data_IF_759348694672
#
_entry.id   IF_759348694672
#
_cell.length_a   1.000
_cell.length_b   1.000
_cell.length_c   1.000
_cell.angle_alpha   90.00
_cell.angle_beta   90.00
_cell.angle_gamma   90.00
#
_symmetry.space_group_name_H-M   'P 1'
#
loop_
_entity.id
_entity.type
_entity.pdbx_description
1 polymer ?
#
# COMPACT_ATOMS: atom_id res chain seq x y z
N UNK A 1 -0.83 -54.51 86.96
CA UNK A 1 -0.93 -53.72 85.81
C UNK A 1 -0.30 -52.29 85.65
N UNK A 2 0.46 -52.35 84.57
CA UNK A 2 1.74 -51.54 84.42
C UNK A 2 1.50 -50.37 83.14
N UNK A 3 0.71 -49.37 83.85
CA UNK A 3 0.96 -47.83 82.55
C UNK A 3 2.51 -47.59 82.65
N UNK A 4 2.74 -47.40 81.41
CA UNK A 4 3.61 -46.27 81.14
C UNK A 4 3.20 -45.31 80.27
N UNK A 5 3.87 -44.50 81.25
CA UNK A 5 3.74 -43.14 80.83
C UNK A 5 4.79 -42.21 80.07
N UNK A 6 4.51 -42.39 78.59
CA UNK A 6 5.48 -41.66 76.76
C UNK A 6 4.93 -40.39 77.38
N UNK A 7 6.18 -39.73 77.79
CA UNK A 7 5.80 -38.51 77.45
C UNK A 7 6.28 -37.66 75.73
N UNK A 8 5.76 -37.04 74.98
CA UNK A 8 5.92 -36.84 73.96
C UNK A 8 6.28 -35.23 73.79
N UNK A 9 7.50 -35.01 73.66
CA UNK A 9 8.49 -33.72 73.64
C UNK A 9 8.03 -32.82 71.89
N UNK A 10 7.23 -32.13 72.26
CA UNK A 10 6.74 -30.99 70.93
C UNK A 10 7.72 -29.91 70.92
N UNK A 11 8.80 -30.48 69.92
CA UNK A 11 9.57 -29.54 69.67
C UNK A 11 9.34 -28.30 68.82
N UNK A 12 9.08 -26.94 69.21
CA UNK A 12 8.45 -26.14 68.29
C UNK A 12 10.29 -25.51 67.67
N UNK A 13 9.56 -25.59 66.19
CA UNK A 13 10.38 -24.88 65.44
C UNK A 13 10.18 -23.77 65.15
N UNK A 14 10.74 -22.58 65.86
CA UNK A 14 10.53 -21.02 65.27
C UNK A 14 11.05 -20.67 63.89
N UNK A 15 10.06 -20.20 62.84
CA UNK A 15 11.13 -20.11 61.60
C UNK A 15 10.95 -18.77 61.65
N UNK A 16 12.05 -17.85 61.78
CA UNK A 16 13.02 -17.14 61.41
C UNK A 16 12.62 -16.34 60.39
N UNK A 17 11.56 -15.80 59.91
CA UNK A 17 10.88 -15.35 57.63
C UNK A 17 12.11 -14.38 58.69
N UNK A 18 13.40 -14.35 57.49
CA UNK A 18 14.41 -13.31 57.20
C UNK A 18 13.71 -12.02 56.24
N UNK A 19 12.46 -11.55 56.90
CA UNK A 19 12.65 -10.00 55.36
C UNK A 19 13.72 -9.86 54.59
N UNK A 20 13.90 -10.69 53.85
CA UNK A 20 14.44 -10.33 52.20
C UNK A 20 13.93 -9.34 51.84
N UNK A 21 14.22 -7.70 51.36
CA UNK A 21 13.53 -6.75 51.09
C UNK A 21 13.93 -7.03 49.59
N UNK A 22 12.78 -7.52 49.13
CA UNK A 22 12.62 -7.85 47.48
C UNK A 22 13.41 -6.26 46.81
N UNK A 23 14.44 -5.94 46.06
CA UNK A 23 14.97 -4.91 45.59
C UNK A 23 13.48 -4.27 45.03
N UNK A 24 13.18 -2.56 45.14
CA UNK A 24 12.32 -1.99 44.40
C UNK A 24 12.51 -2.74 42.85
N UNK A 25 11.80 -2.79 41.82
CA UNK A 25 12.04 -2.40 40.96
C UNK A 25 12.13 -1.40 40.17
N UNK A 26 12.88 -1.40 39.06
CA UNK A 26 13.77 -0.01 38.81
C UNK A 26 12.75 0.85 38.36
N UNK A 27 12.42 2.21 38.59
CA UNK A 27 11.89 3.22 38.29
C UNK A 27 11.27 3.45 37.02
N UNK A 28 10.09 3.16 36.56
CA UNK A 28 9.68 2.93 35.16
C UNK A 28 10.68 4.23 34.53
N UNK A 29 11.17 3.91 33.18
CA UNK A 29 11.47 4.62 31.93
C UNK A 29 11.35 5.91 32.19
N UNK A 30 11.30 7.16 32.50
CA UNK A 30 11.50 8.56 31.92
C UNK A 30 9.98 8.63 30.74
N UNK A 31 9.10 9.01 30.96
CA UNK A 31 8.38 9.54 29.98
C UNK A 31 8.81 10.68 29.04
N UNK A 32 9.29 11.80 29.48
CA UNK A 32 10.09 12.67 28.88
C UNK A 32 11.00 12.60 28.24
N UNK A 33 10.73 13.10 26.91
CA UNK A 33 11.56 12.96 25.71
C UNK A 33 12.15 14.22 25.68
N UNK A 34 12.36 15.75 26.12
CA UNK A 34 12.69 16.93 25.95
C UNK A 34 14.10 16.73 26.13
N UNK A 35 15.22 16.13 26.67
CA UNK A 35 16.77 15.98 26.44
C UNK A 35 17.11 15.50 24.93
N UNK A 36 16.30 15.25 23.92
CA UNK A 36 16.62 14.74 22.49
C UNK A 36 16.07 16.33 22.10
N UNK A 37 17.31 16.48 20.83
CA UNK A 37 16.90 17.62 20.63
C UNK A 37 15.83 17.27 19.37
N UNK A 38 15.03 18.93 18.93
CA UNK A 38 14.08 18.81 18.09
C UNK A 38 14.33 19.81 16.98
N UNK A 39 15.09 19.30 15.73
CA UNK A 39 15.60 20.10 14.69
C UNK A 39 15.01 19.38 13.25
N UNK A 40 13.44 19.77 13.14
CA UNK A 40 13.41 19.16 11.78
C UNK A 40 13.96 19.53 10.58
N UNK A 41 14.71 18.89 9.84
CA UNK A 41 14.92 18.96 8.30
C UNK A 41 13.53 18.45 7.14
N UNK A 42 13.58 20.15 6.29
CA UNK A 42 12.56 19.69 5.70
C UNK A 42 12.99 18.70 4.61
N UNK A 43 12.07 17.92 3.85
CA UNK A 43 12.49 17.14 2.22
C UNK A 43 11.52 17.80 1.58
N UNK A 44 12.09 17.93 0.30
CA UNK A 44 11.52 18.56 -0.86
C UNK A 44 11.32 17.60 -1.69
N UNK A 45 10.20 17.24 -2.18
CA UNK A 45 10.40 16.16 -3.24
C UNK A 45 10.70 16.94 -4.62
N UNK A 46 11.31 16.24 -5.69
CA UNK A 46 12.12 16.75 -7.14
C UNK A 46 11.32 16.04 -7.87
N UNK A 47 10.18 16.01 -8.57
CA UNK A 47 9.45 15.22 -9.07
C UNK A 47 10.01 15.15 -10.68
N UNK A 48 9.86 13.96 -11.27
CA UNK A 48 10.42 13.45 -12.57
C UNK A 48 9.73 14.21 -13.52
N UNK A 49 10.57 14.24 -14.90
CA UNK A 49 10.14 14.96 -16.13
C UNK A 49 8.57 15.09 -16.12
N UNK A 50 8.13 15.58 -16.38
CA UNK A 50 6.22 15.32 -16.74
C UNK A 50 5.57 15.34 -15.67
N UNK A 51 6.37 15.51 -14.33
CA UNK A 51 5.09 15.19 -13.33
C UNK A 51 5.11 16.14 -12.79
N UNK A 52 3.59 17.16 -12.35
CA UNK A 52 3.63 18.25 -11.47
C UNK A 52 4.60 18.04 -10.14
N UNK A 53 4.19 19.32 -9.49
CA UNK A 53 4.60 19.23 -7.78
C UNK A 53 3.62 18.65 -7.06
N UNK A 54 3.87 17.24 -6.41
CA UNK A 54 2.97 16.94 -5.34
C UNK A 54 2.13 17.97 -4.70
N UNK A 55 1.10 17.46 -4.23
CA UNK A 55 0.22 18.32 -2.95
C UNK A 55 0.53 17.92 -2.27
N UNK A 56 1.28 18.64 -0.62
CA UNK A 56 1.69 18.01 0.75
C UNK A 56 0.54 18.42 1.82
N UNK A 57 0.30 17.87 2.14
CA UNK A 57 -0.89 18.58 3.39
C UNK A 57 -0.29 19.28 4.47
N UNK A 58 -0.84 20.55 4.73
CA UNK A 58 0.11 21.44 5.50
C UNK A 58 0.00 20.82 6.86
N UNK A 59 -0.58 20.11 7.73
CA UNK A 59 -0.48 19.69 8.50
C UNK A 59 -0.31 18.20 8.66
N UNK A 60 0.74 17.50 7.59
CA UNK A 60 1.51 17.07 7.44
C UNK A 60 2.68 17.41 6.53
N UNK A 61 3.82 18.17 6.79
CA UNK A 61 4.80 18.65 5.90
C UNK A 61 6.14 17.16 6.29
N UNK A 62 6.82 17.28 4.74
CA UNK A 62 7.73 16.11 4.83
C UNK A 62 9.09 16.90 5.63
N UNK A 63 9.55 15.94 6.21
CA UNK A 63 10.81 15.77 7.07
C UNK A 63 11.79 15.15 6.77
N UNK A 64 12.83 14.70 6.94
CA UNK A 64 13.96 13.39 7.07
C UNK A 64 13.66 12.64 7.95
N UNK A 65 13.54 13.15 9.08
CA UNK A 65 12.67 12.16 10.06
C UNK A 65 12.19 11.83 10.09
N UNK A 66 10.92 12.47 9.52
CA UNK A 66 9.24 12.11 9.32
C UNK A 66 8.98 10.43 8.88
N UNK A 67 9.95 11.31 7.62
CA UNK A 67 10.53 9.64 6.24
C UNK A 67 11.11 8.73 6.58
N UNK A 68 11.92 8.81 7.78
CA UNK A 68 13.08 7.63 8.45
C UNK A 68 12.14 6.68 9.25
N UNK A 69 11.52 7.82 10.01
CA UNK A 69 10.27 7.01 11.16
C UNK A 69 9.10 6.27 10.32
N UNK A 70 8.59 6.77 9.22
CA UNK A 70 7.39 5.67 7.93
C UNK A 70 7.94 4.95 7.72
N UNK A 71 9.52 4.82 7.18
CA UNK A 71 9.34 4.08 6.50
C UNK A 71 10.25 2.67 7.43
N UNK A 72 11.15 2.71 8.69
CA UNK A 72 10.76 1.93 9.68
C UNK A 72 9.66 1.65 10.42
N UNK A 73 8.15 2.10 10.33
CA UNK A 73 6.93 1.79 10.97
C UNK A 73 6.32 0.62 9.42
N UNK A 74 7.01 1.14 8.03
CA UNK A 74 6.49 0.48 7.18
C UNK A 74 7.25 -1.32 6.82
N UNK A 75 8.32 -0.95 7.54
CA UNK A 75 8.97 -1.91 7.17
C UNK A 75 8.98 -2.92 8.72
N UNK A 76 8.81 -2.58 9.60
CA UNK A 76 8.71 -3.27 11.28
C UNK A 76 7.30 -4.35 11.41
N UNK A 77 6.74 -5.27 11.28
CA UNK A 77 6.00 -6.31 11.80
C UNK A 77 5.38 -5.75 13.05
N UNK A 78 6.06 -5.11 14.22
CA UNK A 78 5.62 -4.41 15.17
C UNK A 78 4.27 -3.87 15.03
N UNK A 79 3.31 -3.12 13.88
CA UNK A 79 2.19 -3.11 13.45
C UNK A 79 0.95 -4.15 13.97
N UNK A 80 1.68 -5.42 13.45
CA UNK A 80 0.25 -6.44 13.28
C UNK A 80 0.64 -7.30 14.83
N UNK A 81 -0.81 -7.76 14.96
CA UNK A 81 -1.18 -8.45 16.67
C UNK A 81 -0.12 -9.39 17.21
N UNK A 82 0.72 -10.08 15.97
CA UNK A 82 2.00 -11.59 16.29
C UNK A 82 3.01 -10.72 16.15
N UNK A 83 3.01 -9.62 15.32
CA UNK A 83 4.59 -9.06 15.46
C UNK A 83 5.32 -10.14 14.05
N UNK A 84 4.52 -10.32 13.13
CA UNK A 84 4.59 -11.37 11.84
C UNK A 84 4.85 -10.96 10.35
N UNK A 85 4.04 -10.06 10.09
CA UNK A 85 3.86 -9.10 9.40
C UNK A 85 4.01 -7.24 9.27
N UNK A 86 4.49 -6.99 8.13
CA UNK A 86 4.14 -5.60 8.06
C UNK A 86 3.67 -5.02 7.10
N UNK A 87 4.21 -3.65 6.65
CA UNK A 87 3.16 -3.14 4.97
C UNK A 87 4.17 -3.98 4.23
N UNK A 88 5.59 -4.00 4.20
CA UNK A 88 6.18 -4.62 3.19
C UNK A 88 5.99 -5.96 3.28
N UNK A 89 5.18 -6.66 3.68
CA UNK A 89 4.72 -8.20 3.34
C UNK A 89 3.89 -8.38 2.04
N UNK A 90 2.56 -7.30 2.09
CA UNK A 90 1.70 -7.35 0.82
C UNK A 90 2.46 -6.00 -0.31
N UNK A 91 3.50 -5.03 0.29
CA UNK A 91 3.83 -3.64 -0.83
C UNK A 91 5.18 -4.08 -1.09
N UNK A 92 5.73 -5.36 -1.24
CA UNK A 92 7.12 -5.67 -1.77
C UNK A 92 7.85 -5.23 -2.29
N UNK A 93 9.19 -4.25 -2.54
CA UNK A 93 9.75 -3.50 -3.95
C UNK A 93 10.10 -4.36 -5.15
N UNK A 94 10.26 -4.96 -5.16
CA UNK A 94 10.56 -5.96 -6.10
C UNK A 94 9.10 -6.24 -7.01
N UNK A 95 8.49 -6.29 -6.41
CA UNK A 95 6.76 -6.53 -7.62
C UNK A 95 6.15 -4.88 -7.45
N UNK A 96 7.38 -3.85 -7.33
CA UNK A 96 6.58 -2.20 -7.44
C UNK A 96 6.06 -2.38 -6.78
N UNK A 97 6.22 -2.68 -5.07
CA UNK A 97 5.16 -2.63 -4.14
C UNK A 97 3.33 -2.84 -4.42
N UNK A 98 3.98 -4.27 -4.47
CA UNK A 98 2.49 -5.38 -4.06
C UNK A 98 3.51 -7.04 -4.21
N UNK A 99 2.61 -7.49 -3.96
CA UNK A 99 3.26 -9.19 -3.26
C UNK A 99 3.13 -10.32 -4.40
N UNK A 100 2.93 -10.10 -5.63
CA UNK A 100 2.59 -10.61 -6.41
C UNK A 100 2.01 -12.00 -6.31
N UNK A 101 0.87 -11.53 -5.20
CA UNK A 101 -0.11 -12.96 -5.53
C UNK A 101 -1.65 -12.19 -5.88
N UNK A 102 -2.41 -13.26 -6.28
CA UNK A 102 -4.45 -12.84 -6.36
C UNK A 102 -4.53 -12.20 -5.70
N UNK A 103 -4.34 -12.74 -4.29
CA UNK A 103 -5.01 -11.75 -2.77
C UNK A 103 -3.85 -12.55 -1.81
N UNK A 104 -3.55 -10.97 -1.02
CA UNK A 104 -2.77 -11.75 0.27
C UNK A 104 -3.24 -12.28 1.46
N UNK A 105 -2.50 -12.87 1.95
CA UNK A 105 -2.88 -13.58 3.15
C UNK A 105 -2.69 -12.82 4.30
N UNK A 106 -3.35 -11.97 5.72
CA UNK A 106 -2.84 -11.69 6.25
C UNK A 106 -2.47 -12.85 7.90
N UNK A 107 -2.50 -11.62 8.58
CA UNK A 107 -1.41 -12.83 9.78
C UNK A 107 -2.09 -14.24 10.47
N UNK A 108 -3.42 -14.36 10.68
CA UNK A 108 -4.03 -15.41 10.37
C UNK A 108 -4.37 -16.29 9.42
N UNK A 109 -3.31 -16.05 8.24
CA UNK A 109 -3.74 -17.10 6.75
C UNK A 109 -4.88 -16.58 6.31
N UNK A 110 -6.07 -15.81 6.72
CA UNK A 110 -7.10 -15.11 6.06
C UNK A 110 -7.05 -14.82 4.66
N UNK A 111 -7.05 -15.49 3.04
CA UNK A 111 -6.91 -14.28 2.38
C UNK A 111 -7.89 -13.07 2.52
N UNK A 112 -7.32 -12.09 1.73
CA UNK A 112 -8.01 -11.12 1.25
C UNK A 112 -9.13 -11.29 0.22
N UNK A 113 -9.98 -10.09 -0.04
CA UNK A 113 -10.79 -10.15 -1.08
C UNK A 113 -10.40 -9.91 -2.75
N UNK A 114 -8.80 -8.99 -2.58
CA UNK A 114 -8.25 -8.43 -3.53
C UNK A 114 -7.29 -8.44 -3.35
N UNK A 115 -6.15 -8.11 -5.02
CA UNK A 115 -5.15 -7.83 -4.43
C UNK A 115 -4.49 -6.87 -4.08
N UNK A 116 -3.16 -6.90 -3.59
CA UNK A 116 -2.45 -5.69 -3.10
C UNK A 116 -2.28 -4.61 -4.31
N UNK A 117 -2.27 -3.16 -4.06
CA UNK A 117 -2.60 -2.07 -5.31
C UNK A 117 -0.83 -1.77 -5.07
N UNK A 118 -0.17 -1.19 -6.08
CA UNK A 118 0.81 -0.78 -6.40
C UNK A 118 1.32 0.54 -5.65
N UNK A 119 2.03 0.43 -4.46
CA UNK A 119 2.20 2.14 -3.75
C UNK A 119 3.25 3.01 -4.94
N UNK A 120 3.16 2.86 -6.30
CA UNK A 120 3.76 3.91 -7.03
C UNK A 120 2.89 4.70 -7.29
N UNK A 121 4.06 5.92 -7.04
CA UNK A 121 3.32 7.30 -7.20
C UNK A 121 1.97 7.47 -6.19
N UNK A 122 1.66 6.66 -5.25
CA UNK A 122 0.13 6.60 -4.67
C UNK A 122 0.05 8.41 -4.02
N UNK A 123 1.01 9.44 -3.31
CA UNK A 123 1.16 10.35 -2.96
C UNK A 123 0.16 11.56 -4.05
N UNK A 124 -0.06 11.15 -5.57
CA UNK A 124 -0.26 12.15 -6.01
C UNK A 124 -1.75 11.57 -6.73
N UNK A 125 -2.79 10.10 -5.54
CA UNK A 125 -3.64 9.85 -5.64
C UNK A 125 -4.58 11.05 -5.13
N UNK A 126 -5.69 11.28 -6.14
CA UNK A 126 -6.40 12.53 -5.66
C UNK A 126 -8.23 11.85 -5.09
N UNK A 127 -8.67 10.71 -5.92
CA UNK A 127 -9.73 10.07 -5.80
C UNK A 127 -10.07 8.83 -4.52
N UNK A 128 -9.41 9.14 -3.65
CA UNK A 128 -9.25 8.20 -2.61
C UNK A 128 -8.35 6.72 -2.87
N UNK A 129 -8.29 6.33 -1.86
CA UNK A 129 -7.75 5.40 -1.81
C UNK A 129 -7.87 3.80 -1.70
N UNK A 130 -7.34 2.57 -2.08
CA UNK A 130 -7.63 1.33 -2.50
C UNK A 130 -8.69 1.26 -3.57
N UNK A 131 -8.81 -0.12 -3.95
CA UNK A 131 -9.55 -0.73 -5.13
C UNK A 131 -10.66 0.54 -5.51
N UNK A 132 -11.34 0.26 -4.09
CA UNK A 132 -13.20 1.27 -4.57
C UNK A 132 -12.98 2.76 -3.49
N UNK A 133 -11.66 3.22 -3.64
CA UNK A 133 -11.64 4.57 -2.64
C UNK A 133 -12.02 4.97 -1.47
N UNK A 134 -12.54 3.80 -0.26
CA UNK A 134 -12.96 4.21 0.93
C UNK A 134 -11.55 5.06 1.45
N UNK A 135 -10.79 5.51 1.67
CA UNK A 135 -9.91 5.97 2.20
C UNK A 135 -9.53 7.95 1.39
N UNK A 136 -9.84 8.77 1.79
CA UNK A 136 -9.59 9.83 1.50
C UNK A 136 -8.54 10.49 0.72
N UNK A 137 -7.38 10.13 1.81
CA UNK A 137 -5.49 10.18 1.64
C UNK A 137 -4.85 9.02 2.47
N UNK A 138 -3.48 9.06 2.41
CA UNK A 138 -2.88 8.07 2.94
C UNK A 138 -2.86 8.30 4.55
N UNK A 139 -2.70 9.17 4.84
CA UNK A 139 -3.11 9.08 6.58
C UNK A 139 -4.46 8.71 7.21
N UNK A 140 -5.42 8.81 6.67
CA UNK A 140 -6.54 7.60 7.08
C UNK A 140 -6.09 6.55 6.34
N UNK A 141 -5.48 6.35 5.24
CA UNK A 141 -5.35 4.77 4.31
C UNK A 141 -4.71 3.72 5.34
N UNK A 142 -3.32 3.92 5.81
CA UNK A 142 -2.52 4.01 6.42
C UNK A 142 -3.30 3.35 8.18
N UNK A 143 -4.13 4.22 8.68
CA UNK A 143 -5.00 3.28 10.22
C UNK A 143 -5.49 1.71 9.26
N UNK A 144 -5.93 1.67 8.44
CA UNK A 144 -6.68 0.80 8.43
C UNK A 144 -6.32 -1.03 8.58
N UNK A 145 -5.38 -0.84 7.43
CA UNK A 145 -4.48 -2.47 7.72
C UNK A 145 -4.51 -2.96 8.72
N UNK A 146 -4.23 -2.14 9.78
CA UNK A 146 -3.65 -2.07 11.41
C UNK A 146 -4.83 -3.35 12.02
N UNK A 147 -6.25 -2.50 11.94
CA UNK A 147 -7.49 -2.86 12.53
C UNK A 147 -7.98 -3.78 11.38
N UNK A 148 -8.15 -4.23 10.03
CA UNK A 148 -8.47 -5.60 9.43
C UNK A 148 -8.15 -6.37 10.04
N UNK A 149 -8.95 -7.30 10.93
CA UNK A 149 -8.79 -8.77 11.15
C UNK A 149 -8.75 -9.92 10.08
N UNK A 150 -8.39 -9.10 8.33
CA UNK A 150 -8.13 -9.99 7.28
C UNK A 150 -6.54 -9.96 7.31
N UNK A 151 -6.01 -8.23 7.40
CA UNK A 151 -4.56 -8.22 7.48
C UNK A 151 -3.69 -8.64 8.67
N UNK A 152 -3.82 -7.13 9.56
CA UNK A 152 -3.14 -6.60 10.41
C UNK A 152 -3.21 -7.17 12.23
N UNK A 153 -4.55 -7.55 11.64
CA UNK A 153 -5.51 -7.85 13.33
C UNK A 153 -4.93 -7.38 14.40
N UNK A 154 -4.77 -5.67 14.11
CA UNK A 154 -4.15 -5.57 15.53
C UNK A 154 -5.31 -4.48 16.01
N UNK A 155 -4.84 -3.95 17.05
CA UNK A 155 -5.98 -2.04 17.17
C UNK A 155 -4.77 -1.36 17.49
N UNK A 156 -5.12 -0.17 17.30
CA UNK A 156 -4.06 1.02 17.72
C UNK A 156 -3.43 1.21 19.40
N UNK A 157 -4.64 0.83 19.90
CA UNK A 157 -3.93 1.44 21.26
C UNK A 157 -3.17 0.45 22.15
N UNK A 158 -2.85 -0.66 21.21
CA UNK A 158 -1.65 -1.81 21.52
C UNK A 158 -0.67 -1.05 20.95
N UNK A 159 -0.69 -0.96 19.65
CA UNK A 159 0.24 -0.36 18.85
C UNK A 159 0.87 0.68 19.20
N UNK A 160 0.05 1.76 19.90
CA UNK A 160 0.45 2.72 20.34
C UNK A 160 1.46 2.44 21.94
N UNK A 161 1.04 1.69 22.56
CA UNK A 161 1.48 1.05 23.98
C UNK A 161 2.62 0.03 23.40
N UNK A 162 2.72 -1.16 22.55
CA UNK A 162 4.01 -1.47 21.28
C UNK A 162 5.19 -0.37 21.65
N UNK A 163 4.66 0.80 20.08
CA UNK A 163 5.80 2.05 20.19
C UNK A 163 6.09 2.45 21.36
N UNK A 164 5.58 2.89 22.57
CA UNK A 164 5.68 3.33 23.44
C UNK A 164 6.63 3.00 24.12
N UNK A 165 6.95 1.73 24.47
CA UNK A 165 7.64 0.72 25.24
C UNK A 165 9.15 0.68 23.97
N UNK A 166 9.04 0.40 23.00
CA UNK A 166 10.58 -0.02 22.21
C UNK A 166 11.50 1.27 22.36
N UNK A 167 12.27 0.39 22.42
CA UNK A 167 13.86 1.61 22.75
C UNK A 167 14.04 2.01 21.15
N UNK A 168 13.69 2.48 20.34
CA UNK A 168 14.15 3.36 19.04
C UNK A 168 12.96 4.23 18.58
N UNK A 169 11.69 3.38 18.96
CA UNK A 169 10.70 4.70 18.31
C UNK A 169 10.29 5.73 19.05
N UNK A 170 10.64 5.74 20.60
CA UNK A 170 10.35 7.23 21.28
C UNK A 170 11.10 7.97 20.95
N UNK A 171 12.22 7.97 20.41
CA UNK A 171 13.39 8.47 20.12
C UNK A 171 13.34 9.48 18.11
N UNK A 172 12.88 8.30 17.72
CA UNK A 172 12.40 9.16 16.04
C UNK A 172 11.15 9.67 16.19
N UNK A 173 10.51 9.59 16.96
CA UNK A 173 8.48 10.53 17.28
C UNK A 173 9.34 11.54 17.54
N UNK A 174 10.19 11.81 18.43
CA UNK A 174 10.62 12.84 18.85
C UNK A 174 11.41 14.32 18.02
N UNK A 175 12.03 13.62 17.31
CA UNK A 175 13.11 13.76 16.26
C UNK A 175 11.88 13.94 15.17
N UNK A 176 10.80 13.11 14.65
CA UNK A 176 10.12 13.79 13.28
C UNK A 176 8.63 14.54 13.91
N UNK A 177 8.24 14.53 15.07
CA UNK A 177 7.07 15.68 15.38
C UNK A 177 7.27 16.38 16.84
N UNK A 178 8.37 16.19 17.32
CA UNK A 178 8.98 17.32 18.44
C UNK A 178 8.15 17.05 19.57
N UNK A 179 7.69 15.60 19.77
CA UNK A 179 6.34 15.71 21.16
C UNK A 179 7.79 15.46 22.42
N UNK A 180 6.99 15.58 23.52
CA UNK A 180 7.74 16.09 24.60
C UNK A 180 7.79 14.89 25.58
N UNK A 181 7.03 14.37 25.33
CA UNK A 181 6.79 12.40 26.01
C UNK A 181 6.12 11.38 25.45
N UNK A 182 6.45 10.30 25.61
CA UNK A 182 6.59 8.99 24.85
C UNK A 182 4.60 8.74 24.89
N UNK A 183 4.20 9.00 25.98
CA UNK A 183 2.66 9.55 26.29
C UNK A 183 2.03 10.15 25.18
N UNK A 184 2.59 10.93 23.92
CA UNK A 184 2.21 11.54 22.80
C UNK A 184 1.97 10.78 22.03
N UNK A 185 2.82 9.73 21.53
CA UNK A 185 2.68 8.53 20.77
C UNK A 185 1.44 8.40 20.45
N UNK A 186 0.55 8.40 19.36
CA UNK A 186 -0.33 8.75 18.69
C UNK A 186 -0.31 7.64 17.51
N UNK A 187 -1.79 7.31 16.89
CA UNK A 187 -1.89 6.54 15.48
C UNK A 187 -2.02 7.38 14.97
N UNK A 188 -2.04 8.55 14.95
CA UNK A 188 -2.36 9.77 13.95
C UNK A 188 -1.23 10.11 13.97
N UNK A 189 0.04 10.24 14.72
CA UNK A 189 1.44 10.10 14.08
C UNK A 189 1.91 8.97 13.61
N UNK A 190 1.93 8.21 13.89
CA UNK A 190 2.48 6.82 13.06
C UNK A 190 1.81 6.55 11.52
N UNK A 191 0.61 7.31 11.40
CA UNK A 191 -0.28 7.54 10.33
C UNK A 191 0.59 8.49 9.34
N UNK A 192 0.74 9.45 9.91
CA UNK A 192 1.56 10.98 9.23
C UNK A 192 2.95 10.19 8.64
N UNK A 193 3.66 9.47 9.66
CA UNK A 193 5.26 8.89 9.15
C UNK A 193 4.82 8.37 8.19
N UNK A 194 3.99 7.43 8.24
CA UNK A 194 3.96 6.16 7.26
C UNK A 194 3.41 6.85 5.78
N UNK A 195 2.37 7.99 5.77
CA UNK A 195 2.05 8.95 4.33
C UNK A 195 3.66 9.33 4.36
N UNK A 196 4.49 10.12 4.70
CA UNK A 196 5.34 10.80 4.52
C UNK A 196 6.52 9.81 4.07
N UNK A 197 6.50 8.88 3.99
CA UNK A 197 7.35 7.76 3.29
C UNK A 197 6.76 7.49 2.64
N UNK A 198 5.41 7.19 2.20
CA UNK A 198 4.53 6.52 0.79
C UNK A 198 4.40 7.75 -0.03
N UNK A 199 4.66 8.81 0.03
CA UNK A 199 4.93 10.41 -0.79
C UNK A 199 6.22 10.06 -1.35
N UNK A 200 7.35 9.16 -1.05
CA UNK A 200 8.89 9.46 -1.16
C UNK A 200 8.65 8.05 -2.49
N UNK A 201 7.99 7.23 -2.50
CA UNK A 201 7.80 6.62 -3.29
C UNK A 201 7.02 6.81 -4.76
N UNK A 202 8.26 7.47 -6.01
CA UNK A 202 7.59 8.13 -6.88
C UNK A 202 8.04 7.51 -7.77
N UNK A 203 7.71 7.31 -9.42
CA UNK A 203 8.39 6.86 -10.39
C UNK A 203 10.34 7.47 -10.96
N UNK A 204 10.82 7.10 -11.19
CA UNK A 204 12.29 7.48 -11.62
C UNK A 204 12.23 8.47 -12.46
N UNK A 205 11.09 8.38 -13.64
CA UNK A 205 11.29 9.00 -14.75
C UNK A 205 12.16 8.34 -15.91
N UNK A 206 12.38 7.31 -15.77
CA UNK A 206 13.45 6.53 -16.13
C UNK A 206 13.35 5.45 -16.95
N UNK A 207 11.84 5.41 -17.17
CA UNK A 207 11.38 3.94 -18.40
C UNK A 207 11.90 4.43 -19.84
N UNK A 208 11.54 3.33 -20.35
CA UNK A 208 12.13 3.60 -21.68
C UNK A 208 10.82 4.65 -22.38
N UNK A 209 9.60 3.94 -21.78
CA UNK A 209 8.16 4.89 -22.24
C UNK A 209 8.53 6.44 -21.73
N UNK A 210 9.32 7.01 -20.10
CA UNK A 210 9.44 8.26 -20.07
C UNK A 210 10.59 8.89 -21.02
N UNK A 211 11.46 8.19 -21.44
CA UNK A 211 12.74 8.81 -22.15
C UNK A 211 12.15 8.81 -23.71
N UNK A 212 11.66 8.05 -24.04
CA UNK A 212 11.24 8.10 -25.44
C UNK A 212 9.81 9.47 -25.64
N UNK A 213 9.52 9.93 -24.72
CA UNK A 213 8.43 11.15 -24.30
C UNK A 213 9.09 12.09 -24.05
N UNK A 214 10.58 12.45 -23.69
CA UNK A 214 11.40 13.37 -23.42
C UNK A 214 12.21 13.85 -24.10
N UNK A 215 12.10 14.79 -24.53
CA UNK A 215 12.97 15.54 -25.53
C UNK A 215 14.50 15.74 -25.36
N UNK A 216 15.46 14.85 -25.87
CA UNK A 216 17.33 15.33 -26.23
C UNK A 216 17.52 13.91 -25.23
N UNK A 217 16.63 12.53 -25.05
CA UNK A 217 17.37 11.55 -24.78
C UNK A 217 18.01 10.92 -25.28
N UNK A 218 17.85 11.05 -26.96
CA UNK A 218 18.29 9.97 -27.40
C UNK A 218 17.18 8.55 -27.88
N UNK A 219 16.55 8.54 -26.72
CA UNK A 219 16.08 6.96 -26.78
C UNK A 219 14.89 7.39 -27.79
N UNK A 220 14.44 6.05 -28.33
CA UNK A 220 13.16 5.83 -29.65
C UNK A 220 12.56 4.82 -28.89
N UNK A 221 11.32 4.95 -29.27
CA UNK A 221 10.41 3.42 -29.40
C UNK A 221 10.99 2.77 -30.56
N UNK A 222 10.80 1.37 -30.72
CA UNK A 222 10.77 0.97 -32.02
C UNK A 222 9.74 1.21 -32.86
N UNK A 223 9.68 0.43 -34.09
CA UNK A 223 8.38 0.54 -35.10
C UNK A 223 7.28 -0.41 -34.29
N UNK A 224 7.35 -1.11 -33.40
CA UNK A 224 6.34 -2.22 -32.95
C UNK A 224 5.73 -1.46 -31.34
N UNK A 225 6.48 -0.63 -30.68
CA UNK A 225 6.29 -0.33 -29.37
C UNK A 225 5.80 1.55 -30.03
N UNK A 226 6.26 2.38 -31.16
CA UNK A 226 5.45 3.07 -31.65
C UNK A 226 4.05 2.86 -32.30
N UNK A 227 4.48 1.59 -33.21
CA UNK A 227 2.86 1.51 -33.47
C UNK A 227 1.61 1.00 -31.96
N UNK A 228 2.01 0.36 -30.79
CA UNK A 228 1.24 0.25 -29.64
C UNK A 228 0.87 1.68 -28.98
N UNK A 229 1.97 2.62 -29.18
CA UNK A 229 1.76 4.01 -28.99
C UNK A 229 0.47 4.37 -29.07
N UNK A 230 0.51 4.60 -30.62
CA UNK A 230 -0.94 4.88 -31.46
C UNK A 230 -1.71 4.31 -31.37
N UNK A 231 -2.00 3.01 -31.21
CA UNK A 231 -2.78 2.48 -30.69
C UNK A 231 -3.47 2.74 -28.88
N UNK A 232 -2.52 2.89 -28.71
CA UNK A 232 -2.84 3.23 -26.97
C UNK A 232 -3.57 4.87 -26.92
N UNK A 233 -2.98 5.84 -27.93
CA UNK A 233 -3.76 6.80 -27.78
C UNK A 233 -4.66 7.67 -29.24
N UNK A 234 -5.27 6.56 -29.32
CA UNK A 234 -5.87 7.43 -30.39
C UNK A 234 -5.42 7.89 -31.63
N UNK A 235 -4.33 7.81 -31.59
CA UNK A 235 -3.73 8.58 -32.81
C UNK A 235 -4.22 8.49 -34.63
N UNK A 236 -4.89 6.53 -34.51
CA UNK A 236 -5.40 6.48 -35.72
C UNK A 236 -7.61 6.22 -35.03
N UNK A 237 -8.06 6.23 -36.46
CA UNK A 237 -9.15 6.00 -36.01
C UNK A 237 -10.11 4.76 -35.59
N UNK A 238 -9.80 4.19 -34.50
CA UNK A 238 -9.85 3.39 -33.77
C UNK A 238 -10.95 4.07 -32.69
N UNK A 239 -12.53 3.70 -32.24
CA UNK A 239 -12.96 3.48 -30.93
C UNK A 239 -12.58 2.43 -30.06
N UNK A 240 -12.10 2.81 -28.89
CA UNK A 240 -11.37 2.03 -28.05
C UNK A 240 -10.35 1.89 -27.14
N UNK A 241 -9.77 3.06 -26.68
CA UNK A 241 -8.22 2.65 -26.09
C UNK A 241 -8.16 3.07 -25.22
N UNK A 242 -7.00 2.60 -24.54
CA UNK A 242 -6.05 1.65 -23.48
C UNK A 242 -5.79 3.59 -22.42
N UNK A 243 -5.45 4.69 -23.59
CA UNK A 243 -5.49 5.93 -23.07
C UNK A 243 -6.71 6.83 -21.80
N UNK A 244 -8.10 6.08 -23.00
CA UNK A 244 -9.27 6.92 -22.08
C UNK A 244 -8.97 6.48 -20.53
N UNK A 245 -8.37 5.97 -20.12
CA UNK A 245 -8.70 4.90 -18.33
C UNK A 245 -7.39 5.55 -18.12
N UNK A 246 -6.17 5.59 -18.81
CA UNK A 246 -4.69 5.12 -18.15
C UNK A 246 -3.99 6.49 -18.71
N UNK A 247 -4.52 7.65 -19.19
CA UNK A 247 -3.96 8.68 -19.23
C UNK A 247 -3.16 9.78 -18.01
N UNK A 248 -2.60 10.45 -19.09
CA UNK A 248 -1.40 11.64 -18.13
C UNK A 248 -0.22 10.88 -17.63
N UNK A 249 0.50 11.89 -16.35
CA UNK A 249 1.95 11.24 -16.39
C UNK A 249 1.62 10.20 -15.41
N UNK A 250 0.84 9.76 -15.17
CA UNK A 250 0.12 8.51 -13.90
C UNK A 250 -0.28 7.29 -14.35
N UNK A 251 -0.51 7.47 -15.79
CA UNK A 251 -0.81 6.48 -16.30
C UNK A 251 -2.33 5.66 -15.86
N UNK A 252 -3.10 6.78 -15.72
CA UNK A 252 -4.42 6.42 -14.94
C UNK A 252 -4.80 7.77 -14.32
N UNK A 253 -6.30 8.03 -14.89
CA UNK A 253 -7.18 8.94 -14.76
C UNK A 253 -7.92 8.65 -12.87
N UNK A 254 -7.52 7.84 -12.19
CA UNK A 254 -7.79 7.58 -10.94
C UNK A 254 -9.32 7.54 -10.99
N UNK A 255 -10.67 7.24 -12.12
CA UNK A 255 -10.99 6.73 -11.99
C UNK A 255 -12.01 5.77 -11.90
N UNK A 256 -13.25 5.24 -11.10
CA UNK A 256 -13.80 4.10 -10.56
C UNK A 256 -15.04 3.75 -12.27
N UNK A 257 -14.57 2.48 -12.49
CA UNK A 257 -15.16 1.78 -13.81
C UNK A 257 -15.44 0.44 -13.57
N UNK A 258 -16.48 0.04 -14.54
CA UNK A 258 -16.90 -1.66 -14.42
C UNK A 258 -16.52 -1.63 -16.16
N UNK A 259 -14.91 -2.22 -15.49
CA UNK A 259 -14.30 -2.97 -17.17
C UNK A 259 -14.88 -4.04 -17.57
N UNK A 260 -16.05 -4.23 -16.95
CA UNK A 260 -16.60 -5.89 -17.61
C UNK A 260 -16.64 -7.05 -17.03
N UNK A 261 -15.26 -7.45 -16.20
CA UNK A 261 -14.70 -8.42 -15.87
C UNK A 261 -15.75 -9.55 -15.10
N UNK A 262 -16.73 -9.49 -14.33
CA UNK A 262 -17.81 -10.21 -14.16
C UNK A 262 -18.91 -9.91 -15.12
N UNK A 263 -19.96 -11.26 -14.97
CA UNK A 263 -21.41 -11.56 -15.77
C UNK A 263 -22.25 -11.89 -14.63
N UNK A 264 -23.26 -10.33 -14.24
CA UNK A 264 -24.48 -10.35 -13.40
C UNK A 264 -25.69 -10.23 -14.06
N UNK A 265 -26.84 -10.52 -13.63
CA UNK A 265 -27.86 -10.57 -14.48
C UNK A 265 -28.53 -9.35 -14.27
N UNK A 266 -28.44 -8.50 -12.99
CA UNK A 266 -28.27 -7.23 -12.57
C UNK A 266 -27.76 -6.85 -11.82
N UNK A 267 -26.93 -5.59 -11.05
CA UNK A 267 -26.17 -4.72 -10.54
C UNK A 267 -26.36 -4.88 -9.28
N UNK A 268 -27.15 -5.78 -8.79
CA UNK A 268 -26.61 -6.70 -7.17
C UNK A 268 -25.99 -7.57 -7.18
N UNK A 269 -26.15 -8.17 -8.51
CA UNK A 269 -25.91 -9.29 -8.37
C UNK A 269 -24.13 -9.59 -8.51
N UNK A 270 -23.35 -8.47 -8.39
CA UNK A 270 -21.82 -8.36 -8.06
C UNK A 270 -21.75 -8.98 -6.79
N UNK A 271 -20.88 -9.80 -6.71
CA UNK A 271 -20.52 -10.34 -5.45
C UNK A 271 -19.05 -9.22 -4.56
N UNK A 272 -18.56 -8.97 -5.63
CA UNK A 272 -17.92 -7.51 -5.00
C UNK A 272 -18.31 -6.15 -5.53
N UNK A 273 -19.09 -5.35 -4.83
CA UNK A 273 -19.38 -3.80 -5.21
C UNK A 273 -18.90 -3.47 -5.48
N UNK A 274 -17.28 -3.18 -5.53
CA UNK A 274 -16.28 -2.16 -5.46
C UNK A 274 -16.90 -0.81 -5.36
N UNK A 275 -16.68 0.02 -5.45
CA UNK A 275 -16.96 1.50 -5.29
C UNK A 275 -18.43 1.85 -4.65
N UNK A 276 -19.37 1.02 -4.83
CA UNK A 276 -20.49 0.48 -4.45
C UNK A 276 -20.65 0.35 -2.92
N UNK A 277 -20.02 -0.22 -2.54
CA UNK A 277 -19.70 -0.14 -0.48
C UNK A 277 -19.42 0.95 -0.14
N UNK A 278 -18.69 1.64 -1.53
CA UNK A 278 -18.55 2.99 -0.43
C UNK A 278 -19.49 3.94 -0.55
N UNK A 279 -20.58 4.10 -1.89
CA UNK A 279 -20.82 4.86 -1.84
C UNK A 279 -22.32 4.51 -1.83
N UNK A 280 -22.98 3.78 -1.74
CA UNK A 280 -24.23 2.88 -1.80
C UNK A 280 -25.24 3.18 -2.65
N UNK A 281 -24.71 3.67 -3.74
CA UNK A 281 -25.37 3.84 -4.96
C UNK A 281 -25.15 2.21 -5.89
N UNK A 282 -26.51 2.10 -6.33
CA UNK A 282 -26.40 0.73 -7.41
C UNK A 282 -25.18 0.63 -8.52
N UNK A 283 -25.59 1.97 -9.28
CA UNK A 283 -24.96 2.07 -10.15
C UNK A 283 -23.53 2.31 -10.21
N UNK A 284 -22.66 2.02 -8.56
CA UNK A 284 -20.97 2.10 -8.74
C UNK A 284 -20.80 0.86 -8.52
N UNK A 285 -21.93 -0.25 -8.60
CA UNK A 285 -21.68 -1.79 -8.10
C UNK A 285 -21.03 -2.31 -9.08
N UNK A 286 -19.82 -3.16 -8.99
CA UNK A 286 -18.67 -3.69 -9.38
C UNK A 286 -17.50 -2.98 -10.36
N UNK A 287 -17.55 -1.38 -9.59
CA UNK A 287 -16.87 -0.44 -10.47
C UNK A 287 -15.52 -0.17 -9.38
N UNK A 288 -14.75 -0.19 -10.16
CA UNK A 288 -12.90 -0.18 -9.65
C UNK A 288 -12.30 0.68 -10.01
N UNK A 289 -11.38 1.55 -8.82
CA UNK A 289 -10.07 2.23 -9.49
C UNK A 289 -9.61 1.62 -10.85
N UNK A 290 -9.39 2.63 -11.92
CA UNK A 290 -8.39 2.59 -13.16
C UNK A 290 -6.73 2.27 -12.53
N UNK A 291 -6.27 1.32 -12.50
CA UNK A 291 -4.76 1.66 -11.83
C UNK A 291 -3.70 1.70 -13.05
N UNK A 292 -2.67 2.23 -12.33
CA UNK A 292 -1.64 2.88 -13.21
C UNK A 292 -1.07 1.58 -13.76
N UNK A 293 -0.36 2.03 -14.77
CA UNK A 293 0.16 1.21 -15.86
C UNK A 293 1.81 1.09 -15.86
N UNK A 294 2.47 2.17 -15.04
CA UNK A 294 3.69 2.15 -14.60
C UNK A 294 3.85 1.06 -13.99
N UNK A 295 5.21 0.67 -14.15
CA UNK A 295 5.44 -0.76 -13.63
C UNK A 295 4.58 -2.24 -14.30
N UNK A 296 3.54 -2.02 -14.74
CA UNK A 296 2.67 -2.61 -14.57
C UNK A 296 3.06 -4.22 -15.45
N UNK A 297 4.34 -4.51 -16.01
CA UNK A 297 4.70 -5.87 -16.38
C UNK A 297 5.79 -6.54 -14.98
N UNK A 298 5.76 -5.67 -13.86
CA UNK A 298 6.18 -6.25 -12.59
C UNK A 298 5.19 -6.51 -11.95
N UNK A 299 3.89 -6.39 -11.91
CA UNK A 299 2.59 -6.30 -10.73
C UNK A 299 1.76 -7.39 -11.38
N UNK A 300 1.35 -8.52 -12.21
CA UNK A 300 1.21 -9.55 -11.87
C UNK A 300 1.05 -10.30 -10.45
N UNK A 301 -0.12 -10.98 -10.54
CA UNK A 301 -1.60 -10.93 -11.16
C UNK A 301 -2.36 -9.95 -10.97
N UNK A 302 -2.99 -9.70 -12.78
CA UNK A 302 -3.88 -8.48 -12.79
C UNK A 302 -5.33 -8.37 -12.58
N UNK A 303 -5.71 -7.63 -11.96
CA UNK A 303 -7.11 -7.54 -11.75
C UNK A 303 -7.42 -7.32 -10.81
N UNK A 304 -8.46 -6.46 -9.66
CA UNK A 304 -8.84 -6.34 -8.58
C UNK A 304 -9.00 -7.73 -7.77
N UNK A 305 -8.88 -8.91 -8.33
CA UNK A 305 -8.70 -10.01 -7.60
C UNK A 305 -7.75 -11.15 -8.18
N UNK A 306 -6.69 -10.46 -9.19
CA UNK A 306 -6.19 -10.88 -8.96
C UNK A 306 -5.89 -12.52 -10.47
N UNK A 307 -7.62 -12.52 -11.24
CA UNK A 307 -7.40 -13.56 -12.35
C UNK A 307 -6.84 -13.92 -13.43
N UNK A 308 -5.95 -12.57 -13.63
CA UNK A 308 -5.50 -12.78 -15.03
C UNK A 308 -3.69 -13.01 -14.71
N UNK A 309 -3.06 -13.76 -14.96
CA UNK A 309 -1.68 -14.12 -15.12
C UNK A 309 -1.20 -13.33 -15.67
N UNK A 310 -0.93 -12.81 -16.77
CA UNK A 310 -0.42 -12.43 -17.53
C UNK A 310 -0.95 -11.22 -18.33
N UNK A 311 -0.34 -10.25 -19.19
CA UNK A 311 -1.06 -8.88 -19.80
C UNK A 311 -1.42 -9.57 -20.72
N UNK A 312 -1.46 -10.52 -21.26
CA UNK A 312 -1.62 -11.55 -22.46
C UNK A 312 -3.19 -11.47 -22.13
N UNK A 313 -3.61 -12.49 -21.31
CA UNK A 313 -5.04 -12.53 -20.77
C UNK A 313 -5.70 -11.32 -20.91
N UNK A 314 -4.96 -10.33 -19.93
CA UNK A 314 -5.81 -8.68 -19.96
C UNK A 314 -6.45 -8.24 -20.79
N UNK A 315 -5.24 -8.62 -22.31
CA UNK A 315 -5.03 -8.21 -23.28
C UNK A 315 -6.52 -8.50 -24.42
N UNK A 316 -6.46 -10.19 -23.96
CA UNK A 316 -7.58 -10.90 -24.33
C UNK A 316 -8.63 -10.65 -23.85
N UNK A 317 -8.72 -10.42 -22.63
CA UNK A 317 -9.72 -9.70 -21.94
C UNK A 317 -10.78 -9.04 -22.37
N UNK A 318 -10.22 -7.41 -22.87
CA UNK A 318 -10.41 -6.34 -23.31
C UNK A 318 -10.79 -6.62 -25.14
N UNK A 319 -10.11 -7.20 -25.66
CA UNK A 319 -10.23 -7.84 -26.59
C UNK A 319 -11.80 -8.47 -26.94
N UNK A 320 -12.24 -8.55 -26.38
CA UNK A 320 -13.44 -9.63 -26.03
C UNK A 320 -14.76 -8.57 -25.54
N UNK A 321 -13.98 -7.38 -24.90
CA UNK A 321 -15.29 -6.36 -24.50
C UNK A 321 -15.59 -7.06 -23.02
N UNK A 322 -15.26 -8.27 -22.91
CA UNK A 322 -16.24 -8.60 -21.44
C UNK A 322 -17.50 -9.47 -21.44
N UNK A 323 -17.92 -8.99 -20.38
CA UNK A 323 -18.90 -9.40 -20.21
C UNK A 323 -19.95 -8.10 -19.55
N UNK A 324 -21.49 -8.35 -20.55
CA UNK A 324 -22.15 -7.35 -20.30
C UNK A 324 -22.80 -7.06 -18.97
N UNK A 325 -22.86 -5.59 -18.15
CA UNK A 325 -23.76 -5.15 -17.60
C UNK A 325 -24.22 -3.79 -17.39
N UNK A 326 -24.89 -3.49 -16.63
CA UNK A 326 -26.07 -2.13 -17.44
C UNK A 326 -25.18 -0.86 -16.66
N UNK A 327 -23.96 -0.96 -16.11
CA UNK A 327 -23.22 0.03 -15.69
C UNK A 327 -21.90 -0.02 -16.17
N UNK A 328 -21.38 -1.15 -17.08
CA UNK A 328 -19.86 -1.19 -17.85
C UNK A 328 -19.46 0.00 -18.27
N UNK A 329 -18.47 -0.11 -18.51
CA UNK A 329 -18.01 0.92 -19.14
C UNK A 329 -17.62 1.19 -20.62
N UNK A 330 -18.69 2.20 -21.21
CA UNK A 330 -18.77 2.44 -22.75
C UNK A 330 -18.00 2.15 -23.45
N UNK A 331 -16.72 1.87 -23.29
CA UNK A 331 -15.30 1.92 -23.77
C UNK A 331 -15.00 0.23 -24.32
N UNK A 332 -15.64 -0.73 -23.25
CA UNK A 332 -15.84 -1.87 -23.65
C UNK A 332 -16.87 -2.44 -24.37
N UNK A 333 -17.72 -1.82 -24.68
CA UNK A 333 -18.72 -1.68 -25.73
C UNK A 333 -18.23 -1.76 -26.92
N UNK A 334 -17.17 -0.40 -27.27
CA UNK A 334 -16.48 -0.14 -27.92
C UNK A 334 -15.82 -1.42 -28.82
N UNK A 335 -14.96 -2.11 -27.86
CA UNK A 335 -13.76 -3.13 -27.94
C UNK A 335 -14.28 -4.20 -28.39
N UNK A 336 -15.31 -4.33 -27.69
CA UNK A 336 -16.58 -5.65 -28.64
C UNK A 336 -16.88 -5.59 -29.92
N UNK A 337 -17.39 -4.24 -29.93
CA UNK A 337 -17.66 -4.05 -31.60
C UNK A 337 -16.33 -3.78 -32.46
N UNK A 338 -15.68 -3.76 -32.33
CA UNK A 338 -14.01 -3.39 -32.73
C UNK A 338 -12.55 -4.02 -32.38
N UNK A 339 -12.94 -5.39 -32.05
CA UNK A 339 -11.89 -6.02 -31.24
C UNK A 339 -10.28 -6.09 -31.53
N UNK A 340 -9.44 -6.55 -30.44
CA UNK A 340 -8.12 -6.33 -31.05
C UNK A 340 -7.20 -7.60 -32.34
N UNK A 341 -6.67 -7.00 -32.73
CA UNK A 341 -6.35 -8.29 -33.60
C UNK A 341 -4.94 -8.63 -32.94
N UNK A 342 -4.63 -9.52 -33.49
CA UNK A 342 -3.43 -10.10 -32.47
C UNK A 342 -1.78 -9.31 -32.83
N UNK A 343 -2.01 -8.89 -34.02
CA UNK A 343 -0.53 -7.93 -34.28
C UNK A 343 -0.90 -6.63 -33.05
N UNK A 344 -2.10 -5.79 -32.97
CA UNK A 344 -2.22 -5.13 -32.34
C UNK A 344 -2.18 -5.48 -30.64
N UNK A 345 -2.34 -6.27 -30.61
CA UNK A 345 -2.34 -6.91 -29.08
C UNK A 345 -1.02 -7.24 -28.78
N UNK A 346 0.16 -7.17 -29.27
CA UNK A 346 1.44 -8.22 -29.83
C UNK A 346 2.00 -5.97 -29.41
N UNK A 347 1.90 -5.37 -30.30
CA UNK A 347 2.00 -3.72 -30.15
C UNK A 347 1.79 -3.36 -28.92
N UNK A 348 0.67 -3.19 -28.69
CA UNK A 348 0.23 -2.96 -27.13
C UNK A 348 1.17 -3.64 -25.86
N UNK A 349 1.18 -4.67 -25.65
CA UNK A 349 1.64 -5.59 -25.33
C UNK A 349 3.65 -4.91 -25.12
N UNK A 350 4.42 -4.85 -26.27
CA UNK A 350 5.72 -4.36 -26.45
C UNK A 350 5.94 -2.67 -25.38
N UNK A 351 4.72 -1.48 -26.32
CA UNK A 351 4.46 -0.50 -25.32
C UNK A 351 4.53 -0.81 -23.91
N UNK A 352 3.53 -1.64 -23.16
CA UNK A 352 3.82 -1.94 -21.84
C UNK A 352 4.69 -2.09 -21.23
N UNK A 353 5.47 -3.20 -21.90
CA UNK A 353 6.89 -3.33 -21.27
C UNK A 353 7.65 -1.97 -21.38
N UNK A 354 7.53 -0.98 -21.98
CA UNK A 354 8.41 0.46 -21.85
C UNK A 354 8.15 1.21 -20.62
N UNK A 355 7.17 0.53 -20.20
CA UNK A 355 6.57 1.59 -18.74
C UNK A 355 7.19 1.23 -17.99
N UNK A 356 8.24 -0.15 -17.78
CA UNK A 356 9.04 -0.49 -17.10
C UNK A 356 10.07 0.21 -16.02
N UNK A 357 9.89 0.96 -14.80
CA UNK A 357 10.69 1.77 -14.44
C UNK A 357 11.97 1.05 -13.00
N UNK A 358 12.84 0.33 -13.91
CA UNK A 358 13.98 -0.65 -12.75
C UNK A 358 14.71 0.62 -12.23
N UNK A 359 14.61 1.36 -12.00
CA UNK A 359 14.90 2.22 -11.33
C UNK A 359 14.46 2.51 -9.93
N UNK A 360 13.76 2.56 -9.78
CA UNK A 360 12.12 2.38 -8.82
C UNK A 360 12.49 1.32 -8.26
N UNK A 361 12.54 0.49 -8.64
CA UNK A 361 12.63 -1.23 -7.88
C UNK A 361 13.69 -1.23 -7.77
N UNK A 362 14.96 -0.76 -7.70
CA UNK A 362 16.49 -1.18 -6.97
C UNK A 362 16.32 0.31 -6.51
N UNK A 363 15.83 1.25 -5.74
CA UNK A 363 16.05 2.56 -4.96
C UNK A 363 16.54 2.01 -4.05
N UNK A 364 17.59 2.06 -3.58
CA UNK A 364 17.89 1.85 -2.18
C UNK A 364 16.56 2.90 -0.58
N UNK A 365 16.88 3.84 -1.22
CA UNK A 365 15.74 4.80 -0.03
C UNK A 365 14.49 4.38 -0.30
N UNK A 366 14.11 2.76 -0.85
CA UNK A 366 12.75 2.29 -0.49
C UNK A 366 12.68 0.61 -0.22
N UNK A 367 14.54 0.64 0.10
CA UNK A 367 14.47 -1.09 0.91
C UNK A 367 14.18 -0.82 2.21
N UNK A 368 14.18 -1.97 2.89
CA UNK A 368 14.60 -2.32 4.51
C UNK A 368 15.73 -1.11 4.99
N UNK A 369 15.26 -0.67 6.27
CA UNK A 369 15.99 0.23 6.90
C UNK A 369 17.03 -0.74 7.92
N UNK A 370 16.80 -1.85 7.96
CA UNK A 370 17.03 -2.87 9.32
C UNK A 370 18.21 -3.60 8.37
#
# INVERSE_FOLDING_TARGET
MNFSNRYIYILFAVLVYACTKTPMPPDPPSDSLTDIPYNPVAYTITPPPGFPAMSIPADNPLTVDGIALGRHLFYDPILSADSTKGCFSCHALSGSMTDNLAVSAGIDNINGRRSSMSLLNVGYYYNGLFWDGRSENLEAQALKPVEDPIELHENWDNVEVKLRRHVSYPTMFRKAFGISAKSEITRDLAAKALAQFERTMISSGKSKYDLALTTGTGVEFSDEESYGFSLYNQLETRDGQCGHCHQGFLLTDNVYRNNALDEVADLNGFVDKGRGEVTNILYDNGKFRAPTLRNIALTAPYMHDGRFLTLEQVLDHYATGGHYSDNVDPIMIQLKNNPLTEPEKQAILALLHTMTDTVFVNNPALTSPF
#
